data_IF_909854307596
#
_entry.id   IF_909854307596
#
_cell.length_a   1.000
_cell.length_b   1.000
_cell.length_c   1.000
_cell.angle_alpha   90.00
_cell.angle_beta   90.00
_cell.angle_gamma   90.00
#
_symmetry.space_group_name_H-M   'P 1'
#
loop_
_entity.id
_entity.type
_entity.pdbx_description
1 polymer ?
#
# COMPACT_ATOMS: atom_id res chain seq x y z
N UNK A 1 -57.23 1.38 -22.59
CA UNK A 1 -55.69 2.76 -22.07
C UNK A 1 -56.52 2.49 -20.44
N UNK A 2 -55.52 1.65 -19.41
CA UNK A 2 -54.43 1.37 -19.79
C UNK A 2 -53.88 1.49 -17.80
N UNK A 3 -54.24 0.63 -16.89
CA UNK A 3 -54.40 0.84 -15.23
C UNK A 3 -53.02 0.07 -15.21
N UNK A 4 -52.07 0.70 -14.43
CA UNK A 4 -50.97 0.04 -14.19
C UNK A 4 -51.03 0.20 -12.67
N UNK A 5 -51.23 -1.59 -12.14
CA UNK A 5 -50.98 -1.58 -10.66
C UNK A 5 -49.77 -1.09 -9.75
N UNK A 6 -49.79 -0.91 -8.84
CA UNK A 6 -48.42 -0.83 -8.27
C UNK A 6 -48.49 -1.48 -7.22
N UNK A 7 -47.61 -2.62 -7.91
CA UNK A 7 -46.92 -3.63 -6.76
C UNK A 7 -45.44 -3.16 -6.29
N UNK A 8 -45.81 -3.55 -4.55
CA UNK A 8 -45.20 -3.45 -3.26
C UNK A 8 -43.98 -4.02 -3.60
N UNK A 9 -42.69 -3.62 -3.89
CA UNK A 9 -41.68 -3.93 -3.68
C UNK A 9 -41.56 -4.69 -1.97
N UNK A 10 -40.98 -6.37 -2.39
CA UNK A 10 -40.89 -7.14 -1.51
C UNK A 10 -39.72 -7.06 -0.45
N UNK A 11 -39.77 -6.38 0.93
CA UNK A 11 -38.43 -6.31 1.48
C UNK A 11 -37.76 -7.99 1.56
N UNK A 12 -37.21 -8.02 1.28
CA UNK A 12 -36.28 -9.02 1.33
C UNK A 12 -35.37 -9.17 3.09
N UNK A 13 -36.65 -10.30 3.76
CA UNK A 13 -36.52 -9.69 5.32
C UNK A 13 -34.57 -10.86 5.17
N UNK A 14 -33.54 -10.05 5.34
CA UNK A 14 -32.89 -10.88 5.61
C UNK A 14 -32.32 -11.60 7.13
N UNK A 15 -33.62 -11.36 8.10
CA UNK A 15 -33.18 -12.56 9.14
C UNK A 15 -33.86 -13.50 8.98
N UNK A 16 -34.43 -14.29 7.51
CA UNK A 16 -35.17 -15.24 7.30
C UNK A 16 -33.69 -16.55 6.52
N UNK A 17 -32.56 -16.23 6.76
CA UNK A 17 -31.86 -17.59 5.99
C UNK A 17 -31.44 -18.16 7.42
N UNK A 18 -31.33 -19.56 7.30
CA UNK A 18 -30.77 -20.17 8.33
C UNK A 18 -29.28 -19.87 8.88
N UNK A 19 -29.09 -19.34 10.14
CA UNK A 19 -27.67 -19.97 10.34
C UNK A 19 -27.03 -20.64 10.41
N UNK A 20 -25.93 -20.83 10.08
CA UNK A 20 -25.19 -21.91 10.26
C UNK A 20 -25.30 -22.79 11.63
N UNK A 21 -26.19 -23.47 11.56
CA UNK A 21 -26.24 -24.91 12.53
C UNK A 21 -24.60 -25.26 12.76
N UNK A 22 -23.97 -25.11 14.00
CA UNK A 22 -22.69 -25.44 14.37
C UNK A 22 -22.61 -27.09 14.02
N UNK A 23 -22.83 -27.65 13.29
CA UNK A 23 -22.56 -28.75 12.94
C UNK A 23 -20.92 -28.69 12.28
N UNK A 24 -20.23 -29.91 12.94
CA UNK A 24 -18.81 -29.76 13.00
C UNK A 24 -18.61 -29.88 11.48
N UNK A 25 -17.91 -28.68 10.90
CA UNK A 25 -17.39 -28.39 9.50
C UNK A 25 -16.44 -28.30 10.34
N UNK A 26 -15.31 -29.25 9.40
CA UNK A 26 -13.78 -29.53 9.34
C UNK A 26 -13.17 -28.26 8.98
N UNK A 27 -12.09 -27.65 9.91
CA UNK A 27 -11.48 -26.12 9.75
C UNK A 27 -10.96 -25.96 8.14
N UNK A 28 -10.73 -27.29 7.63
CA UNK A 28 -10.40 -26.87 6.24
C UNK A 28 -11.99 -26.43 5.52
N UNK A 29 -12.82 -27.30 5.97
CA UNK A 29 -14.29 -26.61 4.88
C UNK A 29 -14.34 -25.27 4.83
N UNK A 30 -14.57 -24.72 6.28
CA UNK A 30 -14.25 -23.49 6.55
C UNK A 30 -13.26 -22.27 5.97
N UNK A 31 -12.57 -22.66 5.68
CA UNK A 31 -11.31 -22.12 5.45
C UNK A 31 -11.32 -21.74 3.66
N UNK A 32 -11.95 -22.70 2.81
CA UNK A 32 -11.97 -22.96 1.91
C UNK A 32 -13.19 -22.17 1.31
N UNK A 33 -14.43 -22.25 1.96
CA UNK A 33 -15.95 -21.44 1.88
C UNK A 33 -14.74 -19.84 2.08
N UNK A 34 -14.33 -19.47 3.14
CA UNK A 34 -13.54 -18.60 3.13
C UNK A 34 -12.86 -18.39 1.92
N UNK A 35 -11.71 -18.41 1.62
CA UNK A 35 -11.16 -18.43 0.54
C UNK A 35 -11.82 -17.98 -0.83
N UNK A 36 -12.93 -19.06 -1.33
CA UNK A 36 -13.82 -18.56 -2.02
C UNK A 36 -14.72 -17.14 -2.20
N UNK A 37 -14.77 -17.05 -1.12
CA UNK A 37 -15.40 -15.34 -1.02
C UNK A 37 -14.26 -14.17 -0.80
N UNK A 38 -12.69 -14.60 -0.44
CA UNK A 38 -12.18 -13.84 -0.67
C UNK A 38 -11.31 -13.51 -2.11
N UNK A 39 -11.43 -14.85 -2.47
CA UNK A 39 -10.98 -14.31 -4.44
C UNK A 39 -12.30 -13.56 -5.04
N UNK A 40 -13.34 -13.76 -4.98
CA UNK A 40 -14.22 -12.37 -5.33
C UNK A 40 -13.90 -11.40 -4.92
N UNK A 41 -13.06 -11.18 -4.36
CA UNK A 41 -12.74 -9.31 -3.87
C UNK A 41 -12.01 -8.97 -5.18
N UNK A 42 -12.51 -7.65 -5.55
CA UNK A 42 -11.98 -6.70 -6.57
C UNK A 42 -10.90 -6.06 -5.63
N UNK A 43 -10.61 -5.60 -6.59
CA UNK A 43 -9.22 -4.60 -5.66
C UNK A 43 -9.71 -3.39 -5.18
N UNK A 44 -9.02 -3.62 -3.77
CA UNK A 44 -9.02 -2.25 -2.83
C UNK A 44 -10.60 -2.67 -1.72
N UNK A 45 -11.25 -3.85 -2.43
CA UNK A 45 -12.06 -4.26 -1.44
C UNK A 45 -11.65 -4.75 -0.05
N UNK A 46 -12.36 -4.69 0.88
CA UNK A 46 -12.31 -5.76 2.11
C UNK A 46 -13.35 -6.35 2.43
N UNK A 47 -12.87 -7.79 3.23
CA UNK A 47 -13.71 -8.88 3.24
C UNK A 47 -13.27 -8.72 5.12
N UNK A 48 -14.59 -8.71 5.73
CA UNK A 48 -14.46 -8.38 7.16
C UNK A 48 -14.84 -10.18 7.88
N UNK A 49 -13.73 -10.56 8.27
CA UNK A 49 -14.00 -12.07 8.37
C UNK A 49 -14.74 -12.26 9.81
N UNK A 50 -14.50 -11.57 10.55
CA UNK A 50 -15.07 -11.58 12.13
C UNK A 50 -15.14 -9.98 12.56
N UNK A 51 -16.06 -10.31 13.45
CA UNK A 51 -16.31 -8.83 14.20
C UNK A 51 -15.30 -7.98 14.81
N UNK A 52 -14.64 -7.06 14.66
CA UNK A 52 -13.74 -6.52 15.44
C UNK A 52 -14.07 -5.98 16.96
N UNK A 53 -13.89 -7.07 17.73
CA UNK A 53 -14.00 -6.33 19.33
C UNK A 53 -13.80 -5.29 19.53
N UNK A 54 -14.24 -4.25 20.46
CA UNK A 54 -13.88 -2.94 20.67
C UNK A 54 -12.53 -2.72 21.32
N UNK A 55 -12.34 -3.78 22.04
CA UNK A 55 -11.18 -3.62 23.39
C UNK A 55 -10.14 -5.12 22.57
N UNK A 56 -10.25 -5.58 21.57
CA UNK A 56 -9.47 -6.15 20.49
C UNK A 56 -7.45 -5.33 20.15
N UNK A 57 -7.06 -6.32 20.25
CA UNK A 57 -5.38 -5.86 19.94
C UNK A 57 -5.63 -6.62 18.68
N UNK A 58 -4.92 -5.54 17.76
CA UNK A 58 -4.92 -5.92 16.30
C UNK A 58 -3.51 -5.91 15.66
N UNK A 59 -2.47 -6.75 14.71
CA UNK A 59 -1.38 -6.52 13.95
C UNK A 59 -2.31 -6.17 12.57
N UNK A 60 -1.31 -4.94 11.75
CA UNK A 60 -1.97 -4.89 10.62
C UNK A 60 -0.85 -5.22 9.84
N UNK A 61 -0.82 -6.32 9.16
CA UNK A 61 0.38 -7.34 8.07
C UNK A 61 0.03 -6.87 6.80
N UNK A 62 1.02 -6.64 5.69
CA UNK A 62 1.10 -6.41 4.60
C UNK A 62 1.86 -7.56 4.03
N UNK A 63 1.56 -8.68 3.15
CA UNK A 63 1.85 -9.47 2.54
C UNK A 63 1.67 -10.13 1.13
N UNK A 64 2.59 -10.42 0.74
CA UNK A 64 2.05 -11.10 -0.87
C UNK A 64 0.43 -12.22 -0.72
N UNK A 65 0.05 -11.50 -2.03
CA UNK A 65 -1.66 -12.56 -2.24
C UNK A 65 -1.39 -13.99 -2.27
N UNK A 66 -0.10 -14.67 -3.06
CA UNK A 66 -0.65 -15.77 -3.06
C UNK A 66 -0.06 -16.69 -2.09
N UNK A 67 0.91 -16.15 -1.25
CA UNK A 67 1.57 -16.43 -0.02
C UNK A 67 0.38 -16.34 0.79
N UNK A 68 -0.31 -15.37 0.76
CA UNK A 68 -1.40 -15.17 2.20
C UNK A 68 -1.82 -16.48 1.58
N UNK A 69 -2.62 -16.74 0.64
CA UNK A 69 -3.64 -17.80 0.45
C UNK A 69 -3.05 -19.05 0.76
N UNK A 70 -1.96 -19.50 0.59
CA UNK A 70 -1.50 -20.68 0.91
C UNK A 70 -1.23 -21.26 2.90
N UNK A 71 -1.50 -19.55 3.06
CA UNK A 71 -1.56 -20.29 4.66
C UNK A 71 -2.67 -19.33 5.39
N UNK A 72 -4.13 -19.10 4.36
CA UNK A 72 -5.19 -19.17 4.84
C UNK A 72 -5.82 -20.01 6.08
N UNK A 73 -5.79 -21.17 5.89
CA UNK A 73 -6.16 -22.01 6.48
C UNK A 73 -5.67 -21.95 8.01
N UNK A 74 -4.12 -21.41 8.08
CA UNK A 74 -3.74 -21.51 9.52
C UNK A 74 -3.92 -19.95 9.94
N UNK A 75 -4.27 -19.18 9.16
CA UNK A 75 -4.60 -17.73 9.46
C UNK A 75 -5.82 -17.54 9.93
N UNK A 76 -7.20 -18.18 9.33
CA UNK A 76 -8.35 -17.95 9.46
C UNK A 76 -9.17 -18.09 11.20
N UNK A 77 -8.48 -18.80 11.63
CA UNK A 77 -8.94 -19.07 13.16
C UNK A 77 -8.97 -17.55 13.80
N UNK A 78 -7.67 -16.33 13.59
CA UNK A 78 -7.35 -14.89 14.20
C UNK A 78 -7.59 -14.18 12.85
N UNK A 79 -7.53 -14.32 11.45
CA UNK A 79 -8.09 -13.39 10.63
C UNK A 79 -9.28 -12.47 10.72
N UNK A 80 -9.38 -11.26 10.74
CA UNK A 80 -10.39 -10.35 11.17
C UNK A 80 -10.87 -9.58 10.20
N UNK A 81 -9.73 -9.22 9.00
CA UNK A 81 -9.99 -8.93 7.83
C UNK A 81 -8.95 -9.16 7.07
N UNK A 82 -9.13 -9.11 5.76
CA UNK A 82 -8.48 -8.62 4.18
C UNK A 82 -8.94 -7.99 3.57
N UNK A 83 -7.86 -7.26 2.86
CA UNK A 83 -8.30 -6.77 1.83
C UNK A 83 -7.16 -6.26 0.81
N UNK A 84 -7.36 -7.11 -0.66
CA UNK A 84 -6.68 -6.97 -1.88
C UNK A 84 -6.63 -5.24 -2.18
N UNK A 85 -5.14 -5.25 -2.37
CA UNK A 85 -4.61 -4.20 -3.19
C UNK A 85 -4.56 -4.07 -4.63
N UNK A 86 -4.11 -3.33 -5.33
CA UNK A 86 -3.68 -2.90 -6.68
C UNK A 86 -2.55 -3.78 -7.23
N UNK A 87 -1.64 -4.09 -6.07
CA UNK A 87 -0.17 -4.42 -6.25
C UNK A 87 0.51 -5.82 -6.33
N UNK A 88 -0.81 -6.51 -6.18
CA UNK A 88 -0.87 -7.90 -5.49
C UNK A 88 -0.56 -8.47 -4.32
N UNK A 89 -0.60 -7.38 -3.62
CA UNK A 89 -0.72 -8.04 -1.81
C UNK A 89 -1.76 -8.10 -1.20
N UNK A 90 -1.75 -8.54 -0.24
CA UNK A 90 -3.01 -8.48 1.04
C UNK A 90 -2.61 -7.80 2.34
N UNK A 91 -3.56 -7.14 2.47
CA UNK A 91 -3.90 -6.44 4.05
C UNK A 91 -4.09 -7.28 4.59
N UNK A 92 -3.78 -7.60 5.61
CA UNK A 92 -4.26 -8.59 7.26
C UNK A 92 -4.61 -7.49 7.67
N UNK A 93 -5.67 -7.98 8.86
CA UNK A 93 -6.04 -7.36 9.74
C UNK A 93 -6.02 -8.69 10.60
N UNK A 94 -5.23 -8.61 11.48
CA UNK A 94 -4.99 -10.20 12.83
C UNK A 94 -4.75 -9.72 14.49
N UNK A 95 -6.38 -10.64 15.02
CA UNK A 95 -6.42 -10.52 15.97
C UNK A 95 -4.82 -10.81 17.42
N UNK A 96 -4.36 -10.42 17.85
CA UNK A 96 -2.71 -10.59 18.78
C UNK A 96 -3.02 -11.64 19.54
N UNK A 97 -4.18 -12.22 19.94
CA UNK A 97 -4.79 -13.22 20.90
C UNK A 97 -3.93 -14.79 20.76
N UNK A 98 -3.40 -14.89 22.00
CA UNK A 98 -2.49 -16.08 22.26
C UNK A 98 -3.85 -17.67 21.82
N UNK A 99 -3.35 -18.31 20.72
CA UNK A 99 -3.95 -19.31 20.46
C UNK A 99 -3.15 -20.68 20.18
N UNK A 100 -3.24 -21.48 20.49
CA UNK A 100 -2.44 -22.88 20.99
C UNK A 100 -2.15 -23.27 19.66
N UNK A 101 -2.81 -23.31 18.72
CA UNK A 101 -2.52 -24.40 17.45
C UNK A 101 -1.64 -23.41 16.43
N UNK A 102 -0.09 -24.04 16.39
CA UNK A 102 0.35 -23.45 15.25
C UNK A 102 1.06 -25.01 14.26
N UNK A 103 0.95 -24.49 13.11
CA UNK A 103 1.91 -25.23 12.05
C UNK A 103 2.67 -24.40 11.56
N UNK A 104 3.92 -24.88 11.13
CA UNK A 104 4.83 -23.69 10.59
C UNK A 104 4.58 -22.91 9.21
N UNK A 105 4.68 -22.06 8.79
CA UNK A 105 3.84 -21.11 7.81
C UNK A 105 5.49 -20.09 7.39
N UNK A 106 5.88 -20.09 6.42
CA UNK A 106 7.06 -19.25 5.85
C UNK A 106 7.08 -18.03 5.13
N UNK A 107 7.11 -16.91 5.68
CA UNK A 107 6.95 -15.72 4.32
C UNK A 107 8.01 -15.29 3.96
N UNK A 108 8.23 -15.22 2.85
CA UNK A 108 9.30 -14.37 1.73
C UNK A 108 9.79 -13.17 2.30
N UNK A 109 8.81 -12.27 2.56
CA UNK A 109 8.65 -10.95 3.29
C UNK A 109 7.29 -10.32 3.88
N UNK A 110 7.49 -10.21 4.89
CA UNK A 110 5.92 -9.87 6.04
C UNK A 110 6.33 -8.19 6.42
N UNK A 111 5.54 -7.00 6.04
CA UNK A 111 5.80 -5.86 6.00
C UNK A 111 4.43 -5.64 7.71
N UNK A 112 5.04 -5.39 8.81
CA UNK A 112 3.95 -4.49 9.88
C UNK A 112 3.75 -3.72 10.12
N UNK A 113 2.44 -2.94 9.93
CA UNK A 113 2.26 -1.92 10.36
C UNK A 113 2.58 -1.66 11.78
N UNK A 114 3.31 -0.25 12.45
CA UNK A 114 3.54 0.52 13.30
C UNK A 114 2.23 1.28 13.81
N UNK A 115 1.93 1.29 15.18
CA UNK A 115 0.99 2.03 15.94
C UNK A 115 1.65 3.44 16.08
N UNK A 116 2.70 3.77 15.80
CA UNK A 116 2.98 5.17 15.74
C UNK A 116 4.79 5.34 14.95
N UNK A 117 5.19 6.59 14.71
CA UNK A 117 6.16 6.69 14.48
C UNK A 117 7.42 6.05 15.17
N UNK A 118 8.11 5.31 14.68
CA UNK A 118 9.36 4.85 15.25
C UNK A 118 10.77 5.27 14.98
N UNK A 119 11.91 5.96 15.79
CA UNK A 119 13.17 5.48 15.27
C UNK A 119 13.83 4.36 15.18
N UNK A 120 15.07 3.88 14.62
CA UNK A 120 15.31 3.19 14.24
C UNK A 120 16.12 2.75 15.95
N UNK A 121 16.39 3.66 16.67
CA UNK A 121 16.98 2.82 17.98
C UNK A 121 15.95 2.23 18.85
N UNK A 122 14.58 2.56 18.49
CA UNK A 122 13.36 2.33 19.52
C UNK A 122 12.50 1.12 19.00
N UNK A 123 13.53 0.69 17.94
CA UNK A 123 13.27 -0.64 17.27
C UNK A 123 13.60 -1.95 17.87
N UNK A 124 13.38 -2.75 18.36
CA UNK A 124 13.57 -3.59 19.02
C UNK A 124 13.23 -5.00 18.74
N UNK A 125 13.33 -5.70 17.63
CA UNK A 125 13.26 -6.79 17.19
C UNK A 125 14.52 -7.48 16.90
N UNK A 126 14.06 -8.89 17.69
CA UNK A 126 15.05 -9.72 17.46
C UNK A 126 15.47 -10.40 15.87
N UNK A 127 14.67 -10.24 15.13
CA UNK A 127 14.80 -10.71 14.10
C UNK A 127 15.39 -9.62 12.53
N UNK A 128 16.34 -9.87 12.04
CA UNK A 128 16.38 -9.37 10.66
C UNK A 128 15.60 -8.31 10.20
N UNK A 129 15.52 -6.84 10.16
CA UNK A 129 14.28 -6.21 9.94
C UNK A 129 14.60 -4.89 8.94
N UNK A 130 13.89 -4.35 8.45
CA UNK A 130 13.95 -3.31 7.89
C UNK A 130 12.94 -2.04 8.19
N UNK A 131 13.30 -1.29 8.96
CA UNK A 131 12.45 -0.04 8.82
C UNK A 131 11.72 0.57 7.28
N UNK A 132 10.73 0.97 7.35
CA UNK A 132 10.41 1.67 5.71
C UNK A 132 10.30 3.06 6.10
N UNK A 133 10.87 3.95 5.13
CA UNK A 133 11.65 5.42 5.10
C UNK A 133 10.15 6.58 6.13
N UNK A 134 8.84 6.30 5.57
CA UNK A 134 7.77 6.64 6.51
C UNK A 134 7.81 6.25 7.75
N UNK A 135 8.78 5.52 8.67
CA UNK A 135 9.00 4.70 10.48
C UNK A 135 7.34 4.28 10.59
N UNK A 136 6.72 4.05 9.77
CA UNK A 136 5.69 3.67 10.29
C UNK A 136 5.50 2.10 9.67
N UNK A 137 6.14 1.30 9.49
CA UNK A 137 6.28 -0.13 8.90
C UNK A 137 8.05 -0.63 9.31
N UNK A 138 7.66 -1.92 9.12
CA UNK A 138 8.83 -3.10 9.52
C UNK A 138 8.31 -3.73 8.34
N UNK A 139 9.52 -4.32 7.81
CA UNK A 139 9.60 -5.17 6.60
C UNK A 139 10.87 -6.58 7.32
N UNK A 140 9.80 -7.56 7.38
CA UNK A 140 10.53 -8.76 7.88
C UNK A 140 10.54 -9.74 7.23
N UNK A 141 11.95 -10.12 6.37
CA UNK A 141 12.10 -11.34 5.51
C UNK A 141 12.53 -12.16 5.99
N UNK A 142 12.20 -13.08 5.07
CA UNK A 142 12.13 -14.86 5.76
C UNK A 142 11.38 -15.16 7.17
N UNK A 143 10.58 -14.46 7.50
CA UNK A 143 9.65 -14.69 8.56
C UNK A 143 8.86 -15.73 8.93
N UNK A 144 8.88 -16.28 9.79
CA UNK A 144 7.75 -17.96 10.00
C UNK A 144 6.71 -17.58 10.98
N UNK A 145 5.59 -17.81 10.66
CA UNK A 145 4.61 -17.55 12.21
C UNK A 145 4.95 -17.05 13.21
N UNK A 146 5.27 -18.20 13.43
CA UNK A 146 5.54 -18.27 15.18
C UNK A 146 6.68 -17.45 15.97
N UNK A 147 7.86 -17.29 14.84
CA UNK A 147 8.90 -15.92 14.66
C UNK A 147 8.02 -14.36 15.01
N UNK A 148 7.10 -14.35 14.20
CA UNK A 148 6.16 -12.91 13.63
C UNK A 148 5.35 -13.32 15.11
N UNK A 149 4.81 -14.15 15.78
CA UNK A 149 3.93 -14.01 16.90
C UNK A 149 5.12 -14.02 18.40
N UNK A 150 6.14 -14.52 18.23
CA UNK A 150 7.26 -13.85 19.17
C UNK A 150 7.22 -12.65 19.15
N UNK A 151 7.76 -11.74 18.16
CA UNK A 151 7.67 -10.28 17.96
C UNK A 151 6.56 -9.40 18.60
N UNK A 152 5.46 -10.12 17.84
CA UNK A 152 3.81 -9.22 18.14
C UNK A 152 4.15 -9.34 20.06
N UNK A 153 4.11 -10.62 20.57
CA UNK A 153 4.27 -10.57 22.43
C UNK A 153 5.36 -9.60 22.90
N UNK A 154 6.65 -9.81 22.04
CA UNK A 154 7.47 -8.82 22.96
C UNK A 154 7.76 -7.44 22.90
N UNK A 155 6.70 -7.26 21.33
CA UNK A 155 6.90 -5.95 20.68
C UNK A 155 4.96 -5.13 20.54
N UNK A 156 4.60 -5.60 21.45
CA UNK A 156 3.29 -5.85 20.85
C UNK A 156 2.29 -4.18 21.43
N UNK A 157 3.35 -3.38 22.22
CA UNK A 157 3.15 -1.98 22.12
C UNK A 157 3.68 -1.36 21.03
N UNK A 158 4.33 -1.64 20.36
CA UNK A 158 4.68 -0.80 18.92
C UNK A 158 3.34 -1.76 17.64
N UNK A 159 3.62 -2.73 17.88
CA UNK A 159 3.33 -3.97 16.45
C UNK A 159 1.59 -4.19 16.83
N UNK A 160 0.91 -3.74 17.59
CA UNK A 160 -0.49 -3.67 17.62
C UNK A 160 -1.10 -2.23 17.89
N UNK A 161 -2.08 -2.42 17.32
CA UNK A 161 -3.44 -1.37 17.40
C UNK A 161 -4.36 -1.62 17.92
N UNK A 162 -5.66 -0.48 18.36
CA UNK A 162 -6.90 -0.94 18.52
C UNK A 162 -7.82 -0.48 17.35
N UNK A 163 -8.90 -1.61 17.76
CA UNK A 163 -9.78 -0.59 16.86
C UNK A 163 -9.73 0.81 16.11
N UNK A 164 -9.94 1.12 16.89
CA UNK A 164 -10.09 3.00 16.62
C UNK A 164 -9.04 3.51 15.76
N UNK A 165 -7.47 2.98 15.96
CA UNK A 165 -6.05 3.45 15.19
C UNK A 165 -6.61 3.17 14.11
N UNK A 166 -7.41 1.75 13.47
CA UNK A 166 -7.22 1.20 12.20
C UNK A 166 -7.77 2.16 10.98
N UNK A 167 -7.37 1.91 9.96
CA UNK A 167 -7.34 3.08 8.75
C UNK A 167 -9.07 2.48 8.41
N UNK A 168 -9.97 3.98 7.76
CA UNK A 168 -11.50 3.51 7.97
C UNK A 168 -11.61 2.52 7.10
N UNK A 169 -12.82 1.65 7.32
CA UNK A 169 -13.02 0.42 6.16
C UNK A 169 -13.78 1.78 4.85
N UNK A 170 -13.41 1.99 3.64
CA UNK A 170 -14.16 2.47 2.87
C UNK A 170 -14.73 1.83 2.37
N UNK A 171 -16.30 2.75 2.82
CA UNK A 171 -17.59 1.85 2.73
C UNK A 171 -17.67 1.63 0.96
N UNK A 172 -18.27 0.69 0.49
CA UNK A 172 -18.70 0.38 -0.99
C UNK A 172 -19.40 1.85 -1.48
N UNK A 173 -19.28 2.57 -2.58
CA UNK A 173 -19.54 3.58 -3.11
C UNK A 173 -20.66 3.63 -3.66
N UNK A 174 -21.44 4.42 -2.89
CA UNK A 174 -22.89 3.66 -3.19
C UNK A 174 -24.29 4.12 -2.11
N UNK A 175 -23.60 4.02 -0.57
CA UNK A 175 -24.72 4.48 0.56
C UNK A 175 -24.97 6.03 0.64
N UNK A 176 -26.32 6.50 -0.01
CA UNK A 176 -26.73 7.92 0.21
C UNK A 176 -26.33 8.55 1.72
N UNK A 177 -25.42 9.44 2.18
CA UNK A 177 -25.28 9.82 3.63
C UNK A 177 -26.27 10.56 3.34
N UNK A 178 -27.30 10.40 5.32
CA UNK A 178 -28.10 12.07 4.96
C UNK A 178 -27.39 13.13 5.11
N UNK A 179 -27.90 14.07 4.77
CA UNK A 179 -27.17 15.30 5.01
C UNK A 179 -27.79 15.90 5.75
N UNK A 180 -26.90 16.20 7.34
CA UNK A 180 -27.05 17.15 8.50
C UNK A 180 -25.96 18.06 7.86
N UNK A 181 -26.67 19.46 8.08
CA UNK A 181 -25.97 20.42 7.89
C UNK A 181 -25.14 20.56 9.30
N UNK A 182 -23.62 20.68 9.21
CA UNK A 182 -22.54 21.47 10.22
C UNK A 182 -21.54 21.62 9.46
N UNK A 183 -20.70 22.53 10.11
CA UNK A 183 -19.77 23.47 9.40
C UNK A 183 -18.55 22.99 8.39
N UNK A 184 -18.35 22.78 7.14
CA UNK A 184 -18.00 21.94 6.33
C UNK A 184 -16.60 22.30 6.95
N UNK A 185 -15.83 21.06 7.25
CA UNK A 185 -14.83 20.50 7.28
C UNK A 185 -14.50 20.37 5.88
N UNK A 186 -13.36 21.00 5.29
CA UNK A 186 -12.85 20.60 4.13
C UNK A 186 -12.72 19.20 3.92
N UNK A 187 -13.32 18.12 3.35
CA UNK A 187 -12.80 16.77 3.21
C UNK A 187 -11.52 17.30 1.66
N UNK A 188 -10.52 15.82 1.91
CA UNK A 188 -9.05 16.13 1.32
C UNK A 188 -9.43 16.61 -0.90
N UNK A 189 -9.88 17.52 -0.62
CA UNK A 189 -10.15 17.65 -1.80
C UNK A 189 -8.88 16.90 -2.93
N UNK A 190 -9.29 15.82 -4.01
CA UNK A 190 -8.31 15.16 -4.87
C UNK A 190 -7.38 16.00 -5.61
N UNK A 191 -6.46 16.27 -4.79
CA UNK A 191 -5.32 17.72 -5.01
C UNK A 191 -4.87 16.88 -6.71
N UNK A 192 -5.16 17.93 -7.71
CA UNK A 192 -5.39 17.92 -8.93
C UNK A 192 -3.86 17.97 -9.09
N UNK A 193 -3.48 17.40 -10.11
CA UNK A 193 -2.14 16.69 -10.40
C UNK A 193 -1.07 17.82 -10.24
N UNK A 194 -0.06 18.08 -10.00
CA UNK A 194 0.68 19.74 -10.23
C UNK A 194 1.74 19.19 -10.99
N UNK A 195 2.05 20.05 -11.66
CA UNK A 195 3.61 20.09 -12.51
C UNK A 195 4.56 20.69 -12.72
N UNK A 196 5.68 20.04 -12.26
CA UNK A 196 7.02 20.53 -11.75
C UNK A 196 7.80 20.62 -12.68
N UNK A 197 8.35 21.42 -13.31
CA UNK A 197 9.52 21.60 -14.48
C UNK A 197 10.59 22.03 -13.80
N UNK A 198 11.73 21.11 -14.29
CA UNK A 198 13.46 20.76 -13.84
C UNK A 198 14.25 21.56 -15.20
N UNK A 199 15.08 22.37 -15.00
CA UNK A 199 16.00 22.38 -16.26
C UNK A 199 17.42 22.16 -15.66
N UNK A 200 17.72 21.36 -16.58
CA UNK A 200 19.22 20.63 -16.35
C UNK A 200 20.13 20.78 -17.68
N UNK A 201 20.97 20.68 -17.59
CA UNK A 201 22.32 20.06 -18.65
C UNK A 201 21.47 19.02 -19.42
N UNK A 202 21.93 18.75 -20.71
CA UNK A 202 21.83 18.04 -21.58
C UNK A 202 22.28 16.61 -21.06
N UNK A 203 23.72 16.60 -20.46
CA UNK A 203 24.62 15.90 -20.00
C UNK A 203 23.94 15.30 -19.29
N UNK A 204 23.17 15.85 -17.70
CA UNK A 204 22.92 15.49 -16.59
C UNK A 204 21.06 15.07 -17.18
N UNK A 205 20.22 15.41 -17.94
CA UNK A 205 19.22 14.47 -18.57
C UNK A 205 19.77 13.08 -19.16
N UNK A 206 20.90 13.21 -19.76
CA UNK A 206 21.24 12.21 -20.58
C UNK A 206 21.91 10.82 -19.64
N UNK A 207 22.50 11.60 -18.42
CA UNK A 207 22.53 10.73 -17.65
C UNK A 207 21.42 10.02 -16.61
N UNK A 208 20.64 10.89 -16.48
CA UNK A 208 19.61 10.71 -15.80
C UNK A 208 18.42 9.63 -16.73
N UNK A 209 18.18 9.93 -18.03
CA UNK A 209 17.58 9.03 -18.65
C UNK A 209 18.18 7.36 -17.84
N UNK A 210 19.81 7.05 -18.40
CA UNK A 210 20.76 5.71 -18.25
C UNK A 210 20.68 5.15 -19.60
N UNK A 211 21.48 3.64 -19.23
CA UNK A 211 21.33 3.18 -20.73
C UNK A 211 19.95 2.73 -20.71
N UNK A 212 19.24 3.10 -22.71
CA UNK A 212 18.59 2.16 -22.33
C UNK A 212 16.80 2.92 -21.99
N UNK A 213 17.20 3.97 -21.12
CA UNK A 213 16.15 4.25 -20.18
C UNK A 213 15.97 4.28 -18.92
N UNK A 214 16.84 3.08 -18.29
CA UNK A 214 16.70 2.56 -17.42
C UNK A 214 16.36 3.29 -16.34
N UNK A 215 17.59 4.20 -16.06
CA UNK A 215 17.15 5.22 -14.81
C UNK A 215 15.85 5.69 -14.41
N UNK A 216 15.51 6.14 -15.58
CA UNK A 216 14.25 7.47 -15.36
C UNK A 216 12.97 6.66 -15.29
N UNK A 217 12.68 5.41 -15.66
CA UNK A 217 12.09 4.27 -15.82
C UNK A 217 11.84 3.95 -14.41
N UNK A 218 13.06 3.47 -13.87
CA UNK A 218 13.52 3.12 -11.94
C UNK A 218 12.64 4.46 -11.46
N UNK A 219 12.82 5.71 -11.85
CA UNK A 219 12.80 6.71 -11.18
C UNK A 219 11.17 6.77 -11.29
N UNK A 220 10.35 6.67 -12.30
CA UNK A 220 9.05 6.82 -12.43
C UNK A 220 8.21 5.52 -11.82
N UNK A 221 8.58 4.54 -11.22
CA UNK A 221 7.87 3.34 -10.96
C UNK A 221 8.11 3.57 -9.31
N UNK A 222 9.48 3.89 -8.86
CA UNK A 222 9.90 4.25 -7.19
C UNK A 222 9.06 5.23 -6.81
N UNK A 223 8.96 6.51 -7.74
CA UNK A 223 8.16 8.01 -7.36
C UNK A 223 6.56 8.23 -7.65
N UNK A 224 6.36 6.95 -8.76
CA UNK A 224 5.00 7.13 -9.16
C UNK A 224 4.18 8.13 -9.44
N UNK A 225 5.49 8.76 -10.11
CA UNK A 225 5.30 10.57 -11.01
C UNK A 225 5.53 10.06 -12.18
N UNK A 226 4.71 11.08 -12.99
CA UNK A 226 4.33 11.28 -14.50
C UNK A 226 5.82 11.96 -14.78
N UNK A 227 7.15 11.31 -15.41
CA UNK A 227 8.40 12.28 -15.60
C UNK A 227 8.46 12.58 -17.34
N UNK A 228 8.21 13.50 -17.99
CA UNK A 228 8.45 13.44 -19.48
C UNK A 228 10.04 14.16 -19.75
N UNK A 229 10.67 13.78 -20.32
CA UNK A 229 11.55 14.30 -20.78
C UNK A 229 11.34 15.53 -22.14
N UNK A 230 11.52 16.64 -22.25
CA UNK A 230 10.68 17.53 -22.79
C UNK A 230 12.15 17.52 -24.54
N UNK A 231 11.34 17.68 -25.47
CA UNK A 231 12.57 18.52 -26.82
C UNK A 231 12.85 19.57 -26.49
N UNK A 232 13.88 19.73 -26.63
CA UNK A 232 14.65 21.02 -26.99
C UNK A 232 14.36 21.99 -28.07
N UNK A 233 13.51 22.83 -27.54
CA UNK A 233 12.78 23.33 -28.24
C UNK A 233 13.57 24.71 -29.40
N UNK A 234 14.43 24.61 -29.73
CA UNK A 234 15.05 25.73 -29.93
C UNK A 234 16.21 25.17 -31.37
N UNK A 235 16.44 25.88 -32.33
CA UNK A 235 17.30 24.68 -33.48
C UNK A 235 18.72 25.88 -32.58
N UNK A 236 19.42 24.56 -32.84
CA UNK A 236 20.62 24.53 -32.17
C UNK A 236 21.83 26.23 -32.90
N UNK A 237 22.38 26.56 -31.83
CA UNK A 237 23.40 27.21 -32.60
C UNK A 237 24.62 26.30 -33.19
N UNK A 238 25.32 26.65 -34.51
CA UNK A 238 27.05 25.98 -34.30
C UNK A 238 27.94 25.72 -33.33
N UNK A 239 27.64 26.93 -32.32
CA UNK A 239 28.31 27.18 -31.09
C UNK A 239 27.80 26.16 -30.00
N UNK A 240 26.16 25.90 -30.12
CA UNK A 240 25.36 24.86 -28.55
C UNK A 240 26.12 23.51 -29.36
N UNK A 241 25.78 23.19 -30.88
CA UNK A 241 26.53 21.97 -31.08
C UNK A 241 28.04 21.49 -30.29
N UNK A 242 28.95 22.64 -30.80
CA UNK A 242 30.16 22.40 -30.61
C UNK A 242 30.65 22.20 -29.14
N UNK A 243 29.21 22.89 -28.18
CA UNK A 243 29.67 22.51 -26.46
C UNK A 243 28.48 21.64 -26.28
N UNK A 244 27.66 20.96 -26.23
CA UNK A 244 26.85 19.97 -25.66
C UNK A 244 26.48 20.07 -24.42
N UNK A 245 27.56 20.64 -23.60
CA UNK A 245 27.72 20.51 -22.00
C UNK A 245 26.95 21.72 -21.51
N UNK A 246 26.88 22.96 -22.41
CA UNK A 246 25.77 24.25 -21.95
C UNK A 246 24.33 24.47 -22.26
N UNK A 247 23.97 22.97 -23.27
CA UNK A 247 22.43 22.56 -23.36
C UNK A 247 21.86 22.34 -22.38
N UNK A 248 20.55 23.33 -22.16
CA UNK A 248 19.64 23.17 -20.92
C UNK A 248 18.25 22.04 -21.91
N UNK A 249 18.06 21.15 -21.21
CA UNK A 249 16.74 20.49 -21.53
C UNK A 249 16.07 20.71 -20.15
N UNK A 250 14.44 20.18 -20.79
CA UNK A 250 13.49 20.51 -19.60
C UNK A 250 12.86 18.89 -19.06
N UNK A 251 12.87 18.71 -18.16
CA UNK A 251 12.14 17.81 -17.45
C UNK A 251 10.91 18.30 -16.56
N UNK A 252 9.59 17.50 -17.16
CA UNK A 252 8.40 17.84 -16.51
C UNK A 252 7.83 16.77 -15.80
N UNK A 253 7.43 16.90 -14.38
CA UNK A 253 7.50 15.78 -13.47
C UNK A 253 5.86 16.23 -12.78
N UNK A 254 5.09 15.45 -13.51
CA UNK A 254 3.75 15.24 -12.74
C UNK A 254 2.92 14.67 -11.91
N UNK A 255 2.23 14.88 -10.70
CA UNK A 255 1.72 13.68 -9.86
C UNK A 255 1.44 14.53 -8.90
N UNK A 256 1.01 14.14 -7.72
CA UNK A 256 0.60 14.82 -6.47
C UNK A 256 1.60 14.93 -5.68
N UNK A 257 1.80 16.26 -4.86
CA UNK A 257 2.84 16.57 -3.31
C UNK A 257 3.98 15.57 -3.55
N UNK A 258 3.67 14.37 -3.07
CA UNK A 258 4.24 13.04 -2.63
C UNK A 258 4.95 12.72 -3.82
N UNK A 259 4.35 12.36 -4.67
CA UNK A 259 4.91 11.74 -6.09
C UNK A 259 6.19 12.49 -6.49
N UNK A 260 5.85 13.87 -6.68
CA UNK A 260 6.75 15.00 -7.11
C UNK A 260 7.78 15.27 -6.25
N UNK A 261 7.80 15.12 -4.60
CA UNK A 261 8.87 15.41 -4.01
C UNK A 261 9.75 13.72 -4.23
N UNK A 262 9.28 12.81 -4.37
CA UNK A 262 9.51 11.52 -4.17
C UNK A 262 10.65 11.76 -5.45
N UNK A 263 9.91 12.19 -7.03
CA UNK A 263 10.44 12.08 -7.44
C UNK A 263 11.85 12.95 -8.01
N UNK A 264 11.52 14.35 -7.31
CA UNK A 264 12.69 15.15 -7.18
C UNK A 264 14.33 14.95 -5.98
N UNK A 265 13.69 14.24 -4.96
CA UNK A 265 14.89 13.79 -4.27
C UNK A 265 15.79 12.66 -4.86
N UNK A 266 14.83 11.52 -5.55
CA UNK A 266 15.55 10.81 -6.10
C UNK A 266 16.55 11.02 -7.27
N UNK A 267 16.16 12.15 -8.02
CA UNK A 267 16.82 12.82 -8.87
C UNK A 267 17.95 13.52 -8.49
N UNK A 268 17.76 14.08 -7.46
CA UNK A 268 18.75 15.39 -7.01
C UNK A 268 20.08 14.05 -6.83
N UNK A 269 19.55 12.84 -5.72
CA UNK A 269 20.54 11.70 -4.95
C UNK A 269 21.26 11.13 -6.10
N UNK A 270 21.12 11.05 -7.45
CA UNK A 270 21.50 10.51 -8.76
C UNK A 270 22.44 11.52 -9.33
N UNK A 271 22.08 12.53 -9.54
CA UNK A 271 23.29 13.66 -9.86
C UNK A 271 24.14 14.09 -8.74
N UNK A 272 23.79 14.11 -7.75
CA UNK A 272 24.84 14.10 -6.78
C UNK A 272 25.69 13.06 -6.65
N UNK A 273 25.00 11.76 -6.90
CA UNK A 273 26.57 10.75 -6.98
C UNK A 273 26.91 10.72 -7.87
N UNK A 274 26.23 11.42 -9.48
CA UNK A 274 27.09 11.49 -10.33
C UNK A 274 28.38 12.33 -10.27
N UNK A 275 28.01 13.41 -9.26
CA UNK A 275 29.11 14.60 -9.21
C UNK A 275 30.15 13.68 -8.48
N UNK A 276 29.85 13.21 -7.29
CA UNK A 276 30.98 12.80 -6.85
C UNK A 276 31.83 11.36 -7.45
N UNK A 277 31.85 10.95 -8.49
CA UNK A 277 32.50 10.20 -9.03
C UNK A 277 33.29 10.60 -9.57
N UNK A 278 34.51 9.96 -9.57
CA UNK A 278 35.94 10.50 -9.71
C UNK A 278 36.63 11.24 -11.04
N UNK A 279 35.32 10.25 -12.05
CA UNK A 279 35.80 10.58 -13.54
C UNK A 279 34.99 11.55 -14.40
N UNK A 280 33.99 12.10 -14.06
CA UNK A 280 32.57 13.04 -14.80
C UNK A 280 32.50 14.30 -13.82
N UNK A 281 33.08 15.18 -14.35
CA UNK A 281 32.81 16.91 -14.04
C UNK A 281 31.56 17.53 -15.35
N UNK A 282 30.57 17.63 -14.56
CA UNK A 282 28.98 18.04 -15.61
C UNK A 282 29.41 19.14 -16.28
#
# INVERSE_FOLDING_TARGET
MGAFADEPLHELDLNSLPGPQETECSSAAKATALLARIDTLGCHRSYTVREMRPEGQYVVLEADWYEFRSQLDRLATSLVQVTKTANGTAVLVWSARPQEDETPGSWRWLRIRLNRLVTPCELNLSLPHRLSADSRSVILPQITFTELRREVLLNGRLLTCRRSELPPISAPPGAPLPVAAGPRQAGPQAALPQTQELHLTKAAVTYLIGPVGERIEATRLQSQATIKVLPICKRLSASEQSHPRSLQQTLAITGDRLQIATAMALLEAQLSLHRLAPDHQL
#
